data_IF_535598062031
#
_entry.id   IF_535598062031
#
_cell.length_a   1.000
_cell.length_b   1.000
_cell.length_c   1.000
_cell.angle_alpha   90.00
_cell.angle_beta   90.00
_cell.angle_gamma   90.00
#
_symmetry.space_group_name_H-M   'P 1'
#
loop_
_entity.id
_entity.type
_entity.pdbx_description
1 polymer ?
#
# COMPACT_ATOMS: atom_id res chain seq x y z
N UNK A 1 -10.82 -31.48 -3.25
CA UNK A 1 -10.48 -32.62 -2.24
C UNK A 1 -9.80 -33.20 -3.26
N UNK A 2 -8.80 -34.28 -2.70
CA UNK A 2 -7.68 -34.57 -2.62
C UNK A 2 -6.19 -34.00 -3.28
N UNK A 3 -5.50 -33.56 -2.20
CA UNK A 3 -3.88 -33.58 -1.85
C UNK A 3 -3.28 -33.09 -1.30
N UNK A 4 -4.40 -33.86 0.19
CA UNK A 4 -3.16 -33.45 1.23
C UNK A 4 -3.49 -34.56 2.50
N UNK A 5 -2.83 -35.61 2.09
CA UNK A 5 -3.52 -37.01 2.98
C UNK A 5 -1.95 -38.16 2.77
N UNK A 6 -0.78 -37.53 1.83
CA UNK A 6 0.32 -38.88 1.99
C UNK A 6 1.27 -38.41 2.24
N UNK A 7 1.61 -37.60 3.51
CA UNK A 7 3.15 -37.56 4.11
C UNK A 7 3.01 -37.86 5.43
N UNK A 8 2.13 -38.32 6.00
CA UNK A 8 1.91 -39.07 7.18
C UNK A 8 1.66 -40.18 7.66
N UNK A 9 2.41 -41.10 7.43
CA UNK A 9 3.07 -42.37 7.94
C UNK A 9 4.15 -42.91 7.60
N UNK A 10 4.95 -42.95 8.72
CA UNK A 10 6.11 -43.68 9.30
C UNK A 10 6.80 -43.24 10.55
N UNK A 11 6.66 -43.61 11.54
CA UNK A 11 7.15 -43.77 13.05
C UNK A 11 6.20 -44.84 13.67
N UNK A 12 6.48 -45.91 14.05
CA UNK A 12 5.75 -46.53 14.55
C UNK A 12 6.76 -46.49 16.51
N UNK A 13 6.46 -46.10 17.20
CA UNK A 13 6.67 -46.50 18.22
C UNK A 13 7.99 -46.99 18.91
N UNK A 14 8.77 -46.32 20.06
CA UNK A 14 9.49 -46.83 21.14
C UNK A 14 9.64 -45.54 21.78
N UNK A 15 9.20 -45.84 23.65
CA UNK A 15 9.05 -45.36 24.12
C UNK A 15 10.48 -45.43 25.08
N UNK A 16 11.31 -44.58 25.34
CA UNK A 16 12.19 -44.83 26.34
C UNK A 16 12.53 -43.05 26.69
N UNK A 17 12.51 -42.42 27.63
CA UNK A 17 12.84 -41.17 27.93
C UNK A 17 14.55 -41.30 28.30
N UNK A 18 14.97 -40.03 28.54
CA UNK A 18 16.26 -40.23 28.89
C UNK A 18 17.91 -40.19 28.32
N UNK A 19 18.37 -38.70 28.48
CA UNK A 19 19.89 -38.76 28.37
C UNK A 19 20.32 -38.27 26.57
N UNK A 20 20.62 -37.08 26.67
CA UNK A 20 22.00 -36.56 26.31
C UNK A 20 21.85 -37.24 24.55
N UNK A 21 21.66 -36.29 23.78
CA UNK A 21 22.32 -35.69 22.71
C UNK A 21 21.49 -34.28 21.79
N UNK A 22 21.73 -33.71 22.45
CA UNK A 22 21.68 -32.14 21.74
C UNK A 22 22.15 -32.12 20.40
N UNK A 23 21.43 -32.58 19.39
CA UNK A 23 21.50 -32.16 17.99
C UNK A 23 21.52 -30.44 17.69
N UNK A 24 22.48 -29.87 18.00
CA UNK A 24 23.23 -28.49 17.90
C UNK A 24 22.64 -28.35 16.45
N UNK A 25 21.67 -27.87 16.01
CA UNK A 25 21.21 -26.96 14.94
C UNK A 25 21.66 -25.57 15.49
N UNK A 26 22.78 -25.46 14.52
CA UNK A 26 23.37 -24.58 14.48
C UNK A 26 22.30 -23.33 13.68
N UNK A 27 21.44 -22.62 14.77
CA UNK A 27 21.00 -21.33 14.48
C UNK A 27 22.08 -20.09 14.10
N UNK A 28 22.63 -20.11 12.71
CA UNK A 28 23.33 -18.81 12.40
C UNK A 28 23.15 -17.84 12.48
N UNK A 29 23.31 -17.43 13.85
CA UNK A 29 23.22 -16.11 13.96
C UNK A 29 23.50 -14.83 13.55
N UNK A 30 22.31 -15.00 12.59
CA UNK A 30 22.11 -13.83 11.55
C UNK A 30 21.58 -12.57 12.10
N UNK A 31 22.70 -11.33 11.61
CA UNK A 31 22.84 -10.18 11.95
C UNK A 31 21.55 -9.67 11.87
N UNK A 32 20.49 -9.34 12.80
CA UNK A 32 19.15 -8.40 13.16
C UNK A 32 18.37 -7.72 11.92
N UNK A 33 19.69 -6.90 11.21
CA UNK A 33 19.18 -6.75 9.87
C UNK A 33 19.12 -7.59 8.96
N UNK A 34 19.72 -8.68 8.77
CA UNK A 34 20.11 -10.07 7.96
C UNK A 34 17.95 -10.58 7.91
N UNK A 35 17.76 -10.68 9.44
CA UNK A 35 16.78 -11.61 9.85
C UNK A 35 15.42 -10.32 9.42
N UNK A 36 15.94 -9.14 9.54
CA UNK A 36 14.29 -8.42 9.10
C UNK A 36 14.04 -8.48 7.50
N UNK A 37 15.25 -8.94 6.78
CA UNK A 37 15.23 -8.59 5.36
C UNK A 37 14.97 -10.37 4.49
N UNK A 38 15.19 -11.21 5.48
CA UNK A 38 14.46 -12.50 5.42
C UNK A 38 12.88 -12.21 5.59
N UNK A 39 12.56 -12.17 6.57
CA UNK A 39 11.47 -12.17 7.52
C UNK A 39 10.42 -11.38 5.67
N UNK A 40 11.05 -9.90 5.56
CA UNK A 40 10.04 -9.48 4.29
C UNK A 40 10.15 -10.38 3.05
N UNK A 41 11.18 -10.55 2.95
CA UNK A 41 11.22 -11.30 1.48
C UNK A 41 10.67 -12.78 1.65
N UNK A 42 10.46 -13.48 2.96
CA UNK A 42 9.25 -14.49 3.23
C UNK A 42 8.04 -14.15 2.29
N UNK A 43 7.45 -13.09 2.94
CA UNK A 43 6.13 -12.62 3.21
C UNK A 43 6.02 -12.27 1.36
N UNK A 44 7.09 -11.87 0.67
CA UNK A 44 6.57 -11.09 -0.86
C UNK A 44 6.51 -12.47 -1.79
N UNK A 45 7.14 -13.79 -1.07
CA UNK A 45 7.57 -15.09 -1.66
C UNK A 45 6.15 -15.57 -0.81
N UNK A 46 5.17 -15.60 -0.38
CA UNK A 46 4.24 -16.26 0.10
C UNK A 46 3.31 -15.08 -0.70
N UNK A 47 3.17 -14.62 -1.08
CA UNK A 47 2.14 -14.17 -1.90
C UNK A 47 2.37 -13.98 -3.15
N UNK A 48 3.82 -14.66 -3.39
CA UNK A 48 4.02 -14.64 -5.10
C UNK A 48 3.23 -16.37 -5.60
N UNK A 49 3.34 -17.29 -4.19
CA UNK A 49 2.67 -18.48 -4.37
C UNK A 49 1.22 -18.20 -4.41
N UNK A 50 1.03 -17.49 -3.74
CA UNK A 50 -0.48 -17.61 -3.73
C UNK A 50 -1.04 -17.21 -5.08
N UNK A 51 -0.43 -16.23 -5.50
CA UNK A 51 -1.10 -15.42 -6.85
C UNK A 51 -0.63 -16.95 -8.00
N UNK A 52 0.44 -17.88 -7.76
CA UNK A 52 0.49 -18.46 -8.68
C UNK A 52 -0.60 -19.80 -8.63
N UNK A 53 -1.27 -20.10 -7.52
CA UNK A 53 -2.20 -20.92 -7.16
C UNK A 53 -3.72 -20.53 -7.42
N UNK A 54 -3.51 -19.29 -7.23
CA UNK A 54 -5.04 -18.49 -7.78
C UNK A 54 -5.02 -18.12 -9.55
N UNK A 55 -3.86 -18.23 -10.05
CA UNK A 55 -3.83 -18.31 -11.35
C UNK A 55 -4.15 -19.88 -12.36
N UNK A 56 -3.54 -20.70 -11.40
CA UNK A 56 -3.78 -21.96 -11.72
C UNK A 56 -5.20 -22.94 -11.49
N UNK A 57 -5.46 -22.18 -10.46
CA UNK A 57 -6.73 -22.58 -9.89
C UNK A 57 -8.18 -21.61 -11.03
N UNK A 58 -8.16 -20.93 -11.64
CA UNK A 58 -8.36 -20.48 -12.68
C UNK A 58 -8.50 -20.47 -14.17
N UNK A 59 -6.93 -21.22 -14.31
CA UNK A 59 -7.22 -21.55 -15.78
C UNK A 59 -6.73 -20.37 -16.27
N UNK A 60 -5.58 -19.38 -16.34
CA UNK A 60 -4.92 -18.80 -17.16
C UNK A 60 -4.26 -19.21 -17.74
N UNK A 61 -4.48 -18.38 -19.27
CA UNK A 61 -3.68 -18.66 -20.34
C UNK A 61 -2.85 -17.78 -20.97
N UNK A 62 -3.30 -16.41 -20.61
CA UNK A 62 -2.63 -14.95 -21.47
C UNK A 62 -2.22 -14.00 -20.38
N UNK A 63 -1.31 -13.23 -20.23
CA UNK A 63 -0.59 -12.18 -19.86
C UNK A 63 -2.22 -11.00 -19.93
N UNK A 64 -3.29 -11.35 -20.40
CA UNK A 64 -4.12 -10.69 -20.34
C UNK A 64 -5.03 -10.35 -19.23
N UNK A 65 -5.47 -12.12 -18.81
CA UNK A 65 -6.07 -12.27 -17.70
C UNK A 65 -6.41 -11.95 -16.53
N UNK A 66 -7.82 -11.71 -15.85
CA UNK A 66 -8.18 -10.40 -15.15
C UNK A 66 -7.16 -10.76 -13.85
N UNK A 67 -7.10 -12.38 -13.56
CA UNK A 67 -5.97 -12.91 -12.64
C UNK A 67 -4.95 -12.56 -11.78
N UNK A 68 -4.09 -11.84 -13.26
CA UNK A 68 -3.12 -11.75 -13.77
C UNK A 68 -2.76 -10.28 -13.58
N UNK A 69 -3.90 -9.61 -14.33
CA UNK A 69 -4.41 -7.82 -14.73
C UNK A 69 -4.46 -7.23 -13.02
N UNK A 70 -5.06 -8.10 -12.43
CA UNK A 70 -5.50 -7.39 -10.89
C UNK A 70 -3.98 -7.01 -10.11
N UNK A 71 -2.92 -7.93 -10.24
CA UNK A 71 -1.97 -7.77 -9.44
C UNK A 71 -1.29 -6.41 -9.79
N UNK A 72 -0.27 -6.56 -8.29
CA UNK A 72 0.64 -5.53 -9.20
C UNK A 72 1.89 -5.82 -9.62
N UNK A 73 2.64 -5.19 -10.99
CA UNK A 73 3.21 -5.86 -11.84
C UNK A 73 4.49 -5.09 -11.89
N UNK A 74 5.96 -5.54 -11.80
CA UNK A 74 6.93 -4.87 -12.12
C UNK A 74 7.58 -5.28 -13.70
N UNK A 75 7.95 -4.27 -14.39
CA UNK A 75 8.50 -4.30 -15.75
C UNK A 75 10.00 -3.84 -15.40
N UNK A 76 10.66 -4.48 -16.12
CA UNK A 76 12.23 -3.54 -16.35
C UNK A 76 11.94 -3.44 -17.71
N UNK A 77 12.19 -2.02 -18.20
CA UNK A 77 12.38 -1.73 -19.52
C UNK A 77 13.97 -1.39 -20.09
N UNK A 78 14.24 -2.48 -20.35
CA UNK A 78 15.74 -2.25 -20.99
C UNK A 78 15.89 -1.57 -22.20
N UNK A 79 15.11 -0.89 -23.10
CA UNK A 79 14.60 -0.45 -24.47
C UNK A 79 15.16 0.99 -24.23
N UNK A 80 15.81 1.98 -24.44
CA UNK A 80 15.83 3.16 -25.30
C UNK A 80 15.00 4.22 -25.84
N UNK A 81 13.81 2.99 -26.74
CA UNK A 81 12.82 3.37 -27.54
C UNK A 81 11.42 3.30 -27.14
N UNK A 82 11.55 3.53 -25.96
CA UNK A 82 9.77 3.57 -25.08
C UNK A 82 8.85 4.86 -25.93
N UNK A 83 8.13 4.59 -27.14
CA UNK A 83 7.43 5.82 -27.44
C UNK A 83 6.27 6.00 -26.67
N UNK A 84 5.87 6.75 -25.35
CA UNK A 84 5.42 7.26 -24.28
C UNK A 84 5.58 8.59 -24.51
N UNK A 85 6.50 9.77 -25.03
CA UNK A 85 6.85 10.74 -24.70
C UNK A 85 5.51 11.90 -23.61
N UNK A 86 5.37 11.42 -22.40
CA UNK A 86 4.69 12.46 -21.79
C UNK A 86 5.94 12.83 -20.98
N UNK A 87 6.82 14.02 -21.36
CA UNK A 87 7.13 15.07 -20.94
C UNK A 87 7.40 15.16 -19.15
N UNK A 88 8.75 14.61 -18.86
CA UNK A 88 9.95 15.43 -18.38
C UNK A 88 11.11 15.38 -18.60
N UNK A 89 11.52 16.06 -19.45
CA UNK A 89 12.94 16.24 -20.37
C UNK A 89 13.67 16.25 -18.89
N UNK A 90 13.74 15.57 -18.53
CA UNK A 90 15.17 15.54 -17.96
C UNK A 90 16.05 16.06 -18.95
N UNK A 91 16.68 17.12 -19.08
CA UNK A 91 17.71 17.43 -19.52
C UNK A 91 19.37 17.06 -18.90
N UNK A 92 19.62 16.13 -19.54
CA UNK A 92 21.49 15.51 -19.09
C UNK A 92 21.63 15.28 -18.42
N UNK A 93 21.07 13.67 -18.38
CA UNK A 93 22.48 12.87 -18.31
C UNK A 93 22.26 11.86 -19.16
N UNK A 94 23.71 10.82 -19.20
CA UNK A 94 23.83 10.09 -19.81
C UNK A 94 23.35 8.79 -20.35
N UNK A 95 22.93 8.63 -21.31
CA UNK A 95 22.71 6.99 -22.18
C UNK A 95 22.25 6.09 -20.73
N UNK A 96 21.32 5.20 -21.18
CA UNK A 96 21.02 3.79 -20.20
C UNK A 96 20.62 3.79 -19.03
N UNK A 97 19.76 4.73 -18.53
CA UNK A 97 18.56 5.00 -17.61
C UNK A 97 17.45 3.44 -17.32
N UNK A 98 17.94 2.75 -16.32
CA UNK A 98 16.63 1.10 -16.68
C UNK A 98 15.10 2.33 -16.70
N UNK A 99 14.30 1.92 -17.28
CA UNK A 99 13.57 2.74 -16.54
C UNK A 99 12.61 1.44 -16.34
N UNK A 100 12.38 0.94 -14.46
CA UNK A 100 11.22 0.60 -13.88
C UNK A 100 10.25 1.15 -14.04
N UNK A 101 9.02 0.34 -14.76
CA UNK A 101 7.67 0.66 -14.77
C UNK A 101 6.73 -0.56 -13.92
N UNK A 102 5.29 0.27 -12.99
CA UNK A 102 4.78 -0.30 -12.42
C UNK A 102 3.71 -0.64 -13.01
N UNK A 103 2.65 -1.58 -12.78
CA UNK A 103 1.37 -1.40 -13.57
C UNK A 103 0.56 -2.57 -12.74
N UNK A 104 -1.00 -1.75 -12.67
CA UNK A 104 -1.62 -2.75 -12.33
C UNK A 104 -3.24 -2.58 -13.20
N UNK A 105 -3.82 -3.46 -13.40
CA UNK A 105 -4.76 -3.60 -14.44
C UNK A 105 -4.19 -3.10 -15.60
N UNK A 106 -5.01 -1.64 -15.75
CA UNK A 106 -4.41 -0.52 -17.03
C UNK A 106 -3.73 0.69 -16.50
N UNK A 107 -3.39 0.89 -15.53
CA UNK A 107 -2.47 1.82 -14.90
C UNK A 107 -1.45 1.12 -15.17
N UNK A 108 0.23 2.58 -15.42
CA UNK A 108 1.08 2.32 -15.47
C UNK A 108 1.92 3.14 -14.95
N UNK A 109 2.71 3.29 -13.91
CA UNK A 109 3.83 4.73 -13.63
C UNK A 109 5.00 3.82 -13.48
N UNK A 110 5.68 4.93 -13.27
CA UNK A 110 7.38 4.93 -12.98
C UNK A 110 8.06 4.87 -11.76
N UNK A 111 8.38 3.68 -11.48
CA UNK A 111 9.36 4.02 -9.92
C UNK A 111 10.10 5.32 -9.61
N UNK A 112 10.02 5.95 -9.06
CA UNK A 112 11.12 6.89 -8.80
C UNK A 112 12.60 6.68 -7.36
N UNK A 113 13.02 5.34 -7.66
CA UNK A 113 14.05 4.77 -6.94
C UNK A 113 14.63 5.72 -5.47
N UNK A 114 13.35 6.13 -4.64
CA UNK A 114 13.46 6.93 -3.00
C UNK A 114 13.52 5.79 -2.12
N UNK A 115 14.88 5.78 -1.17
CA UNK A 115 15.16 5.19 -0.65
C UNK A 115 14.27 4.89 0.46
N UNK A 116 13.58 3.83 0.73
CA UNK A 116 12.82 3.52 2.19
C UNK A 116 13.21 2.64 2.99
N UNK A 117 14.36 2.51 3.04
CA UNK A 117 14.76 1.82 4.36
C UNK A 117 14.43 0.33 4.30
N UNK A 118 14.92 -0.26 5.60
CA UNK A 118 14.30 -1.87 6.00
C UNK A 118 13.13 -2.00 6.62
N UNK A 119 11.68 -1.13 6.29
CA UNK A 119 10.72 -1.15 6.93
C UNK A 119 9.85 -2.39 7.16
N UNK A 120 9.32 -2.54 8.10
CA UNK A 120 8.43 -3.71 8.47
C UNK A 120 7.48 -3.64 7.10
N UNK A 121 7.38 -4.58 6.01
CA UNK A 121 6.44 -5.13 5.32
C UNK A 121 4.78 -5.27 5.63
N UNK A 122 3.93 -4.96 5.11
CA UNK A 122 2.36 -5.14 5.49
C UNK A 122 2.16 -6.48 4.49
N UNK A 123 1.38 -7.39 5.48
CA UNK A 123 1.01 -8.94 4.73
C UNK A 123 -0.34 -8.30 3.81
N UNK A 124 -0.51 -9.06 2.56
CA UNK A 124 -0.72 -9.00 1.58
C UNK A 124 -2.03 -9.83 1.99
N UNK A 125 -3.00 -8.77 1.44
CA UNK A 125 -4.56 -9.60 2.06
C UNK A 125 -5.70 -9.12 0.94
N UNK A 126 -6.92 -9.90 0.48
CA UNK A 126 -7.98 -9.37 -0.65
C UNK A 126 -8.48 -8.22 -0.23
N UNK A 127 -8.33 -7.37 1.33
CA UNK A 127 -8.20 -5.83 1.35
C UNK A 127 -7.65 -4.88 1.10
N UNK A 128 -6.22 -5.05 1.28
CA UNK A 128 -5.03 -4.74 0.75
C UNK A 128 -4.95 -4.67 -0.81
N UNK A 129 -5.48 -5.84 -1.75
CA UNK A 129 -5.32 -6.04 -2.89
C UNK A 129 -6.01 -4.68 -3.03
N UNK A 130 -7.68 -5.08 -3.07
CA UNK A 130 -8.71 -3.83 -3.19
C UNK A 130 -8.36 -2.70 -3.21
N UNK A 131 -7.55 -2.58 -1.84
CA UNK A 131 -6.99 -0.77 -1.95
C UNK A 131 -6.04 -0.30 -2.75
N UNK A 132 -4.83 -1.06 -3.11
CA UNK A 132 -3.82 -0.56 -4.44
C UNK A 132 -4.84 -0.61 -5.36
N UNK A 133 -5.81 -1.52 -5.84
CA UNK A 133 -6.34 -1.55 -7.22
C UNK A 133 -7.09 -0.36 -7.36
N UNK A 134 -7.98 -0.04 -6.30
CA UNK A 134 -8.82 0.86 -6.54
C UNK A 134 -7.58 2.50 -6.82
N UNK A 135 -6.71 2.56 -6.05
CA UNK A 135 -5.96 3.91 -5.58
C UNK A 135 -4.97 3.96 -6.95
N UNK A 136 -4.59 2.87 -7.33
CA UNK A 136 -3.79 3.12 -8.97
C UNK A 136 -4.60 3.54 -9.72
N UNK A 137 -6.39 3.43 -9.80
CA UNK A 137 -7.03 3.71 -10.71
C UNK A 137 -7.51 5.10 -10.29
N UNK A 138 -7.68 5.52 -8.86
CA UNK A 138 -7.91 6.63 -9.17
C UNK A 138 -6.29 7.89 -9.53
N UNK A 139 -4.99 7.12 -9.18
CA UNK A 139 -4.02 7.82 -9.81
C UNK A 139 -4.06 8.10 -11.28
N UNK A 140 -4.29 6.84 -11.78
CA UNK A 140 -4.31 7.29 -13.20
C UNK A 140 -5.39 8.24 -13.79
N UNK A 141 -6.59 8.24 -12.92
CA UNK A 141 -7.79 9.17 -13.43
C UNK A 141 -7.02 10.55 -12.96
N UNK A 142 -6.20 10.74 -12.60
CA UNK A 142 -5.75 11.90 -11.88
C UNK A 142 -6.73 12.29 -10.43
N UNK A 143 -7.33 11.53 -9.95
CA UNK A 143 -7.86 11.92 -8.58
C UNK A 143 -7.00 11.21 -7.37
N UNK A 144 -7.54 11.51 -6.22
CA UNK A 144 -6.57 11.22 -5.00
C UNK A 144 -7.90 9.88 -4.69
N UNK A 145 -6.93 9.79 -4.05
CA UNK A 145 -7.64 8.64 -3.07
C UNK A 145 -8.44 8.41 -1.56
N UNK A 146 -9.71 7.61 -1.20
CA UNK A 146 -9.95 8.11 -0.04
C UNK A 146 -10.46 6.36 0.73
N UNK A 147 -9.41 6.14 1.30
CA UNK A 147 -9.65 4.60 2.03
C UNK A 147 -10.04 5.12 3.00
N UNK A 148 -11.42 4.31 3.39
CA UNK A 148 -12.31 4.65 4.71
C UNK A 148 -12.86 3.50 5.79
N UNK A 149 -12.91 3.86 6.83
CA UNK A 149 -13.67 2.72 7.62
C UNK A 149 -13.06 2.39 9.08
N UNK A 150 -13.48 1.76 10.07
CA UNK A 150 -13.06 1.96 11.70
C UNK A 150 -11.68 2.29 11.56
N UNK A 151 -10.65 2.48 12.84
CA UNK A 151 -9.91 3.09 13.19
C UNK A 151 -9.18 1.52 13.43
N UNK A 152 -7.64 1.65 12.98
CA UNK A 152 -7.28 0.28 13.04
C UNK A 152 -7.45 -0.59 11.98
N UNK A 153 -7.89 -0.35 11.05
CA UNK A 153 -7.96 -1.10 9.73
C UNK A 153 -7.05 -0.95 8.41
N UNK A 154 -5.80 -0.42 8.83
CA UNK A 154 -4.40 -0.24 7.89
C UNK A 154 -4.38 0.45 6.82
N UNK A 155 -5.81 1.85 6.52
CA UNK A 155 -6.12 2.85 5.83
C UNK A 155 -4.64 3.63 5.36
N UNK A 156 -3.91 3.88 6.43
CA UNK A 156 -2.44 4.87 6.52
C UNK A 156 -1.65 3.73 5.43
N UNK A 157 -1.13 2.70 6.27
CA UNK A 157 -0.60 1.83 6.54
C UNK A 157 -0.68 1.24 4.67
N UNK A 158 -1.54 1.21 4.29
CA UNK A 158 -1.94 0.74 3.06
C UNK A 158 -1.39 1.93 2.31
N UNK A 159 -1.32 2.77 2.17
CA UNK A 159 -1.00 3.94 1.31
C UNK A 159 0.41 3.76 1.34
N UNK A 160 0.98 3.95 2.39
CA UNK A 160 2.06 3.92 2.98
C UNK A 160 3.31 2.65 1.91
N UNK A 161 2.42 1.60 2.37
CA UNK A 161 2.72 0.17 1.82
C UNK A 161 3.01 0.31 0.32
N UNK A 162 1.59 1.07 -0.50
CA UNK A 162 1.72 1.33 -1.91
C UNK A 162 2.96 2.31 -2.40
N UNK A 163 2.67 3.11 -1.55
CA UNK A 163 3.98 4.53 -2.05
C UNK A 163 5.28 4.03 -1.99
N UNK A 164 5.60 2.93 -1.20
CA UNK A 164 6.66 2.17 -0.91
C UNK A 164 7.16 1.77 -1.74
N UNK A 165 5.97 0.72 -2.47
CA UNK A 165 6.03 -0.04 -3.69
C UNK A 165 6.83 0.72 -4.71
N UNK A 166 6.00 1.46 -4.98
CA UNK A 166 6.21 2.68 -6.27
C UNK A 166 7.42 3.59 -5.90
N UNK A 167 8.14 3.50 -4.65
CA UNK A 167 9.55 4.15 -4.69
C UNK A 167 9.25 5.29 -5.18
N UNK A 168 8.49 5.71 -3.62
CA UNK A 168 7.60 6.95 -3.56
C UNK A 168 7.88 7.24 -1.78
N UNK A 169 7.80 8.73 -1.99
CA UNK A 169 8.19 9.11 -0.68
C UNK A 169 6.54 9.93 0.40
N UNK A 170 6.04 8.79 1.05
CA UNK A 170 4.64 9.24 1.71
C UNK A 170 4.70 10.03 2.60
N UNK A 171 4.38 10.85 2.88
CA UNK A 171 4.03 11.97 3.87
C UNK A 171 2.81 11.95 4.70
N UNK A 172 2.97 11.52 5.94
CA UNK A 172 1.25 11.36 6.70
C UNK A 172 1.28 12.65 7.41
N UNK A 173 0.49 13.21 7.65
CA UNK A 173 -0.01 14.31 8.34
C UNK A 173 -1.51 14.07 8.70
N UNK A 174 -1.57 14.04 10.42
CA UNK A 174 -2.68 13.80 10.91
C UNK A 174 -3.70 15.24 11.08
N UNK A 175 -4.27 15.18 10.58
CA UNK A 175 -5.63 16.32 10.63
C UNK A 175 -6.36 17.21 12.13
N UNK A 176 -6.34 18.15 12.27
CA UNK A 176 -7.35 18.40 13.38
C UNK A 176 -8.07 19.77 13.16
N UNK A 177 -8.76 20.33 13.87
CA UNK A 177 -9.65 21.61 13.95
C UNK A 177 -8.59 22.63 13.73
N UNK A 178 -7.42 22.66 14.51
CA UNK A 178 -6.60 23.67 14.25
C UNK A 178 -6.04 24.15 12.57
N UNK A 179 -5.97 23.68 12.06
CA UNK A 179 -5.42 24.12 10.63
C UNK A 179 -5.87 24.67 10.19
N UNK A 180 -5.97 25.69 9.22
CA UNK A 180 -5.76 26.57 8.83
C UNK A 180 -5.59 26.33 7.16
N UNK A 181 -6.64 26.91 5.98
CA UNK A 181 -6.27 26.96 4.87
C UNK A 181 -5.19 27.03 4.18
N UNK A 182 -4.63 28.33 5.11
CA UNK A 182 -2.60 28.75 4.26
C UNK A 182 -2.18 27.46 4.71
N UNK A 183 -2.03 27.07 6.28
CA UNK A 183 -1.01 25.81 6.09
C UNK A 183 -1.24 24.44 5.03
N UNK A 184 -2.47 24.02 5.35
CA UNK A 184 -2.75 23.41 4.17
C UNK A 184 -2.28 23.85 2.76
N UNK A 185 -2.75 24.77 2.63
CA UNK A 185 -2.49 25.19 0.96
C UNK A 185 -0.35 24.78 0.79
N UNK A 186 0.38 25.60 1.88
CA UNK A 186 1.28 25.65 2.16
C UNK A 186 1.84 23.84 2.08
N UNK A 187 1.58 22.96 2.29
CA UNK A 187 1.46 21.69 2.35
C UNK A 187 1.72 20.81 1.36
N UNK A 188 0.51 21.36 0.61
CA UNK A 188 0.26 20.55 -0.95
C UNK A 188 1.35 20.96 -1.91
N UNK A 189 1.86 22.69 -1.49
CA UNK A 189 2.70 23.33 -2.51
C UNK A 189 4.23 22.41 -1.85
N UNK A 190 4.43 21.90 -1.20
CA UNK A 190 5.41 20.94 -0.62
C UNK A 190 5.17 19.90 -1.41
N UNK A 191 3.99 19.61 -1.17
CA UNK A 191 3.96 17.66 -1.97
C UNK A 191 3.84 17.85 -3.24
N UNK A 192 3.54 19.14 -3.95
CA UNK A 192 3.21 19.04 -5.42
C UNK A 192 4.79 19.03 -5.84
N UNK A 193 5.41 19.88 -5.11
CA UNK A 193 6.83 20.64 -5.80
C UNK A 193 7.59 19.05 -5.84
N UNK A 194 7.79 18.58 -4.83
CA UNK A 194 8.79 17.52 -4.60
C UNK A 194 8.32 16.08 -5.08
N UNK A 195 7.06 15.90 -5.98
CA UNK A 195 6.87 14.39 -6.29
C UNK A 195 6.55 13.89 -5.38
N UNK A 196 5.90 13.93 -3.88
CA UNK A 196 6.04 13.51 -3.05
C UNK A 196 4.36 12.64 -3.11
N UNK A 197 4.32 11.68 -1.85
CA UNK A 197 2.33 11.77 -1.44
C UNK A 197 1.99 12.00 -0.75
N UNK A 198 1.29 13.03 -0.26
CA UNK A 198 0.45 13.33 0.62
C UNK A 198 -0.95 12.47 1.54
N UNK A 199 -0.59 11.69 2.85
CA UNK A 199 -2.08 10.92 3.20
C UNK A 199 -2.13 12.04 4.60
N UNK A 200 -3.23 12.38 4.40
CA UNK A 200 -3.60 13.34 5.01
C UNK A 200 -5.02 12.58 6.28
N UNK A 201 -4.52 12.39 7.14
CA UNK A 201 -5.36 11.56 8.35
C UNK A 201 -6.37 12.10 8.99
N UNK A 202 -7.31 11.54 9.26
CA UNK A 202 -8.57 11.79 9.98
C UNK A 202 -8.54 13.21 9.40
N UNK A 203 -8.60 13.59 8.14
CA UNK A 203 -8.92 14.44 7.13
C UNK A 203 -10.60 15.15 7.76
N UNK A 204 -11.59 14.24 8.07
CA UNK A 204 -12.69 14.83 8.10
C UNK A 204 -13.06 15.56 9.65
N UNK A 205 -11.34 16.16 10.47
CA UNK A 205 -11.41 16.57 11.62
C UNK A 205 -11.55 18.49 11.47
N UNK A 206 -11.26 18.12 10.48
CA UNK A 206 -10.92 20.15 9.62
C UNK A 206 -12.03 20.48 9.27
N UNK A 207 -12.38 21.77 10.34
CA UNK A 207 -13.26 22.75 9.68
C UNK A 207 -13.99 22.61 8.71
N UNK A 208 -15.40 22.70 8.60
CA UNK A 208 -16.13 22.44 7.42
C UNK A 208 -15.54 24.00 6.14
N UNK A 209 -15.68 24.89 6.83
CA UNK A 209 -14.96 26.41 5.99
C UNK A 209 -13.79 26.16 5.40
N UNK A 210 -13.36 25.53 5.88
CA UNK A 210 -11.36 24.87 5.55
C UNK A 210 -11.54 23.91 4.83
N UNK A 211 -12.27 22.41 4.63
CA UNK A 211 -12.67 21.71 3.86
C UNK A 211 -13.04 22.09 2.25
N UNK A 212 -14.26 23.24 2.82
CA UNK A 212 -14.20 23.53 1.39
C UNK A 212 -13.71 24.62 0.54
N UNK A 213 -13.03 25.56 1.30
CA UNK A 213 -12.14 25.86 0.40
C UNK A 213 -10.27 25.59 0.20
N UNK A 214 -10.18 24.39 0.80
CA UNK A 214 -9.34 23.18 0.29
C UNK A 214 -9.82 22.49 -1.41
N UNK A 215 -11.34 22.53 -0.92
CA UNK A 215 -11.33 21.56 -2.07
C UNK A 215 -10.87 21.92 -3.62
N UNK A 216 -11.02 23.62 -3.64
CA UNK A 216 -10.83 23.80 -4.87
C UNK A 216 -9.33 23.90 -5.18
N UNK A 217 -8.43 24.43 -3.63
CA UNK A 217 -7.13 24.06 -4.20
C UNK A 217 -6.49 22.77 -4.71
N UNK A 218 -7.24 21.59 -4.25
CA UNK A 218 -6.96 20.24 -4.57
C UNK A 218 -7.36 19.89 -6.22
N UNK A 219 -8.77 20.66 -6.49
CA UNK A 219 -9.27 20.52 -8.36
C UNK A 219 -7.88 21.16 -8.85
N UNK A 220 -7.47 22.39 -8.40
CA UNK A 220 -6.34 22.76 -9.46
C UNK A 220 -5.45 22.10 -9.21
N UNK A 221 -5.05 21.48 -8.40
CA UNK A 221 -3.67 20.57 -8.66
C UNK A 221 -3.79 18.70 -9.88
N UNK A 222 -5.29 18.88 -8.73
CA UNK A 222 -5.92 17.64 -9.73
C UNK A 222 -5.72 17.53 -11.42
N UNK A 223 -6.49 18.73 -11.81
CA UNK A 223 -6.98 19.36 -13.25
C UNK A 223 -5.21 19.51 -13.89
N UNK A 224 -4.36 19.37 -12.87
CA UNK A 224 -3.03 20.25 -13.86
C UNK A 224 -2.24 18.52 -13.64
N UNK A 225 -2.66 17.48 -12.85
CA UNK A 225 -1.79 15.92 -13.34
C UNK A 225 -2.40 15.38 -14.33
N UNK A 226 -4.20 15.55 -14.01
CA UNK A 226 -4.53 15.33 -15.94
C UNK A 226 -4.48 15.61 -16.80
N UNK A 227 -4.33 17.29 -16.75
CA UNK A 227 -3.48 17.37 -18.52
C UNK A 227 -2.22 17.27 -18.42
N UNK A 228 -1.38 17.21 -16.89
CA UNK A 228 -0.22 17.45 -17.32
C UNK A 228 0.58 18.53 -17.56
N UNK A 229 -0.04 19.60 -16.53
CA UNK A 229 0.06 20.84 -16.63
C UNK A 229 1.44 21.18 -15.80
N UNK A 230 2.33 22.09 -16.32
CA UNK A 230 3.90 22.05 -15.74
C UNK A 230 3.84 22.86 -14.84
N UNK A 231 2.69 23.58 -14.24
CA UNK A 231 2.91 24.71 -13.54
C UNK A 231 1.23 25.38 -13.05
N UNK A 232 1.15 24.97 -11.65
CA UNK A 232 -0.31 25.68 -11.32
C UNK A 232 -0.27 26.89 -10.37
N UNK A 233 -1.10 27.55 -9.94
CA UNK A 233 -1.23 28.60 -9.13
C UNK A 233 -2.44 28.50 -7.53
N UNK A 234 -1.73 28.34 -6.84
CA UNK A 234 -2.34 28.26 -5.57
C UNK A 234 -2.00 29.57 -4.62
N UNK A 235 -3.59 29.88 -4.74
CA UNK A 235 -3.25 30.99 -3.52
C UNK A 235 -2.29 32.35 -3.77
N UNK A 236 -2.21 32.29 -4.91
CA UNK A 236 -1.39 33.55 -5.87
C UNK A 236 -0.02 33.01 -6.21
N UNK A 237 0.37 31.69 -5.46
CA UNK A 237 1.68 31.48 -5.93
C UNK A 237 2.05 31.17 -7.19
N UNK A 238 2.37 30.95 -8.42
CA UNK A 238 3.15 30.11 -9.56
C UNK A 238 3.86 28.56 -8.57
N UNK A 239 3.60 27.54 -9.05
CA UNK A 239 4.38 26.42 -8.58
C UNK A 239 4.11 25.36 -9.66
N UNK A 240 5.31 25.09 -9.81
CA UNK A 240 5.94 23.40 -10.49
C UNK A 240 5.15 22.79 -10.22
N UNK A 241 4.28 21.80 -10.82
CA UNK A 241 3.95 20.35 -10.22
C UNK A 241 4.85 18.93 -10.95
N UNK A 242 4.78 18.22 -10.23
CA UNK A 242 6.12 17.19 -10.32
C UNK A 242 4.79 16.38 -10.81
N UNK A 243 4.42 15.56 -11.75
CA UNK A 243 3.61 14.68 -12.36
C UNK A 243 3.46 13.25 -11.28
N UNK A 244 4.41 12.57 -10.54
CA UNK A 244 3.85 11.84 -9.75
C UNK A 244 3.41 12.01 -8.22
N UNK A 245 3.45 13.38 -7.91
CA UNK A 245 2.56 13.84 -6.86
C UNK A 245 1.32 13.07 -6.64
N UNK A 246 0.63 12.60 -5.10
CA UNK A 246 -0.35 12.43 -4.74
C UNK A 246 -1.02 12.60 -3.66
N UNK A 247 -2.40 13.38 -4.03
CA UNK A 247 -3.32 13.33 -2.72
C UNK A 247 -3.73 12.15 -2.08
N UNK A 248 -3.87 11.64 -0.70
CA UNK A 248 -4.58 10.78 -0.09
C UNK A 248 -5.14 10.69 0.91
N UNK A 249 -6.44 11.12 1.68
CA UNK A 249 -7.06 10.99 2.69
C UNK A 249 -7.74 10.03 3.55
N UNK A 250 -7.86 9.91 4.68
CA UNK A 250 -8.12 8.56 5.46
C UNK A 250 -9.34 8.92 6.62
N UNK A 251 -10.56 8.50 6.21
CA UNK A 251 -11.27 8.79 7.04
C UNK A 251 -12.16 7.77 7.99
N UNK A 252 -11.96 8.23 8.81
CA UNK A 252 -12.46 7.40 10.52
C UNK A 252 -14.32 8.01 10.25
N UNK A 253 -15.58 6.79 9.82
CA UNK A 253 -16.77 6.86 9.62
C UNK A 253 -17.21 7.55 11.32
N UNK A 254 -18.44 8.56 10.79
CA UNK A 254 -18.88 8.90 12.11
C UNK A 254 -19.86 7.82 12.62
N UNK A 255 -19.36 7.31 13.35
CA UNK A 255 -20.07 5.79 14.37
C UNK A 255 -20.34 7.07 15.86
N UNK A 256 -21.55 6.48 16.15
CA UNK A 256 -22.03 7.06 17.53
C UNK A 256 -20.67 6.69 18.44
N UNK A 257 -20.05 8.48 19.40
CA UNK A 257 -19.11 8.15 20.31
C UNK A 257 -17.94 8.79 19.62
N UNK A 258 -17.71 9.17 18.37
CA UNK A 258 -16.15 10.08 18.11
C UNK A 258 -16.76 11.52 17.51
N UNK A 259 -17.09 12.26 18.47
CA UNK A 259 -17.51 13.49 18.56
C UNK A 259 -16.04 14.07 17.30
N UNK A 260 -16.77 15.83 17.35
CA UNK A 260 -15.90 16.49 16.23
C UNK A 260 -15.57 16.36 14.75
N UNK A 261 -16.31 14.94 14.06
CA UNK A 261 -16.05 14.76 12.57
C UNK A 261 -17.35 15.33 11.71
N UNK A 262 -16.67 16.10 10.50
CA UNK A 262 -17.81 16.48 9.86
C UNK A 262 -17.89 16.18 8.61
N UNK A 263 -18.91 16.16 8.34
CA UNK A 263 -19.32 15.33 6.98
C UNK A 263 -18.67 15.93 5.72
N UNK A 264 -17.58 15.38 4.71
CA UNK A 264 -17.61 15.80 3.82
C UNK A 264 -18.13 16.65 2.94
N UNK A 265 -17.74 17.62 2.42
CA UNK A 265 -18.79 18.40 1.20
C UNK A 265 -18.93 17.86 -0.14
N UNK A 266 -20.07 17.70 -1.33
CA UNK A 266 -20.13 16.77 -1.93
C UNK A 266 -18.92 16.58 -3.25
N UNK A 267 -18.45 18.43 -3.03
CA UNK A 267 -17.70 18.69 -4.06
C UNK A 267 -16.29 17.89 -3.89
N UNK A 268 -15.68 17.81 -2.44
CA UNK A 268 -14.63 17.31 -2.22
C UNK A 268 -14.74 15.67 -2.59
N UNK A 269 -16.02 14.98 -1.73
CA UNK A 269 -16.30 13.45 -2.34
C UNK A 269 -16.02 13.19 -3.94
N UNK A 270 -15.90 14.27 -4.90
CA UNK A 270 -15.96 13.41 -6.40
C UNK A 270 -14.40 13.38 -6.40
N UNK A 271 -13.71 14.69 -5.62
CA UNK A 271 -11.87 14.89 -5.97
C UNK A 271 -11.11 13.36 -5.94
N UNK A 272 -11.89 12.38 -4.53
CA UNK A 272 -11.28 11.28 -4.45
C UNK A 272 -11.89 9.93 -4.73
N UNK A 273 -11.55 8.73 -5.27
CA UNK A 273 -12.04 7.60 -5.30
C UNK A 273 -12.15 6.91 -3.65
N UNK A 274 -12.90 6.70 -3.57
CA UNK A 274 -13.21 5.91 -1.89
C UNK A 274 -13.22 4.32 -2.07
N UNK A 275 -12.77 4.03 -0.68
CA UNK A 275 -12.27 2.61 -0.68
C UNK A 275 -12.53 2.06 0.57
N UNK A 276 -13.32 1.12 0.48
CA UNK A 276 -13.81 0.96 2.04
C UNK A 276 -12.76 -0.38 2.72
N UNK A 277 -12.62 0.11 4.07
CA UNK A 277 -11.52 -0.48 4.80
C UNK A 277 -12.34 -0.79 5.65
N UNK A 278 -13.27 -1.95 5.99
CA UNK A 278 -14.13 -2.33 7.13
C UNK A 278 -13.12 -3.48 8.33
N UNK A 279 -12.95 -4.69 7.72
CA UNK A 279 -12.55 -5.65 8.71
C UNK A 279 -11.36 -6.35 8.03
N UNK A 280 -9.90 -5.67 8.34
CA UNK A 280 -8.60 -6.57 8.20
C UNK A 280 -9.34 -8.23 8.35
N UNK A 281 -8.57 -9.29 7.30
CA UNK A 281 -8.36 -10.66 7.65
C UNK A 281 -7.22 -10.70 8.78
N UNK A 282 -7.80 -10.72 10.29
CA UNK A 282 -7.04 -11.20 11.55
C UNK A 282 -6.23 -12.52 11.39
N UNK A 283 -6.72 -13.57 10.70
CA UNK A 283 -6.37 -14.93 10.71
C UNK A 283 -5.38 -14.70 9.79
N UNK A 284 -5.76 -14.48 8.71
CA UNK A 284 -4.33 -14.78 7.38
C UNK A 284 -3.20 -13.70 8.49
N UNK A 285 -3.67 -12.55 8.38
CA UNK A 285 -2.55 -11.36 9.14
C UNK A 285 -1.96 -12.16 10.22
N UNK A 286 -2.30 -13.27 10.78
CA UNK A 286 -1.57 -13.60 12.11
C UNK A 286 -0.71 -14.71 11.82
N UNK A 287 -1.15 -15.35 10.84
CA UNK A 287 -0.76 -16.66 10.08
C UNK A 287 0.42 -16.18 9.26
N UNK A 288 0.21 -15.18 8.23
CA UNK A 288 1.51 -15.05 7.74
C UNK A 288 2.91 -14.31 8.41
N UNK A 289 2.31 -13.72 9.55
CA UNK A 289 3.63 -13.01 10.32
C UNK A 289 4.26 -14.21 11.32
N UNK A 290 3.38 -14.94 11.82
CA UNK A 290 3.63 -16.15 12.55
C UNK A 290 4.49 -17.26 11.50
N UNK A 291 4.04 -17.45 10.56
CA UNK A 291 4.94 -18.60 9.28
C UNK A 291 6.33 -17.19 8.91
N UNK A 292 6.43 -16.23 9.19
CA UNK A 292 7.57 -15.70 8.35
C UNK A 292 8.51 -15.24 9.85
N UNK A 293 8.15 -15.90 11.10
CA UNK A 293 8.59 -15.98 12.20
C UNK A 293 9.29 -17.05 12.64
N UNK A 294 8.95 -18.42 11.51
CA UNK A 294 10.01 -19.40 11.58
C UNK A 294 8.54 -20.71 12.48
N UNK A 295 7.53 -20.83 12.67
CA UNK A 295 6.87 -21.14 13.21
C UNK A 295 6.02 -22.00 12.55
N UNK A 296 6.35 -23.74 12.92
CA UNK A 296 5.46 -24.79 12.00
C UNK A 296 4.17 -24.82 11.91
N UNK A 297 3.72 -24.36 13.37
CA UNK A 297 2.31 -24.88 13.52
C UNK A 297 1.54 -23.08 13.34
N UNK A 298 2.10 -22.70 12.37
CA UNK A 298 1.44 -21.20 12.20
C UNK A 298 0.29 -20.97 12.13
N UNK A 299 -0.75 -21.52 11.39
CA UNK A 299 -2.16 -22.41 10.58
C UNK A 299 -3.36 -22.25 11.89
N UNK A 300 -2.39 -23.36 12.91
CA UNK A 300 -3.25 -23.04 14.18
C UNK A 300 -2.94 -22.40 15.28
N UNK A 301 -1.82 -21.73 15.80
CA UNK A 301 -1.74 -20.67 16.37
C UNK A 301 -1.89 -19.42 16.33
N UNK A 302 -2.46 -18.98 14.94
CA UNK A 302 -3.19 -17.58 14.60
C UNK A 302 -4.81 -18.16 14.63
N UNK A 303 -5.72 -18.79 14.53
CA UNK A 303 -6.88 -18.88 14.89
C UNK A 303 -6.62 -19.28 16.23
N UNK A 304 -6.21 -19.67 17.09
CA UNK A 304 -6.45 -19.68 18.95
C UNK A 304 -6.10 -18.30 19.47
N UNK A 305 -4.82 -17.66 18.87
CA UNK A 305 -4.58 -16.13 18.62
C UNK A 305 -6.06 -15.27 18.90
N UNK A 306 -6.58 -15.24 17.53
CA UNK A 306 -7.53 -14.71 17.19
C UNK A 306 -8.71 -14.69 18.06
N UNK A 307 -9.14 -16.12 18.06
CA UNK A 307 -10.22 -16.70 18.81
C UNK A 307 -10.14 -15.97 20.18
N UNK A 308 -9.02 -15.91 20.81
CA UNK A 308 -8.69 -15.61 22.37
C UNK A 308 -8.79 -14.30 22.32
N UNK A 309 -8.49 -13.10 21.42
CA UNK A 309 -8.69 -11.90 20.97
C UNK A 309 -10.28 -11.44 21.01
N UNK A 310 -10.57 -12.32 20.37
CA UNK A 310 -12.14 -12.09 19.98
C UNK A 310 -12.86 -12.18 21.17
N UNK A 311 -12.69 -13.61 21.91
CA UNK A 311 -13.82 -13.66 23.29
C UNK A 311 -13.26 -12.84 24.20
N UNK A 312 -11.67 -12.24 24.51
CA UNK A 312 -11.57 -11.51 25.16
C UNK A 312 -11.94 -9.65 25.11
N UNK A 313 -13.26 -9.46 23.92
CA UNK A 313 -12.99 -8.17 23.60
C UNK A 313 -15.19 -8.00 24.20
#
# INVERSE_FOLDING_TARGET
MYTSAKQQKNMKTNEHCTNSQESNVQYSTHSRLQSCKLSSLILDKIHSIDIIDQLIRNGAVSSKDWIWQRQLRFYINHNQNSMYNYTTKIKNDDNNSMKTSICMADAEFLYTFEYQGNSPRLVHTPLTDKCYLTLTQAMRMGLGGNPYGPAGTGKTESVKALGSMMGRQVLVFNCDEGIDLRSMTRIFVGIVKCGAWGCFDEFNRLEESVLSAISMQIQIIQDALKCGTPQINLLGRTTNVDPNSGLFITLNPIAKGYGGRQKLPDNLKQLFRPVSMTKPDSDLIAEMILFSEGFSNAQILSRKLVSVFSLAK
#
